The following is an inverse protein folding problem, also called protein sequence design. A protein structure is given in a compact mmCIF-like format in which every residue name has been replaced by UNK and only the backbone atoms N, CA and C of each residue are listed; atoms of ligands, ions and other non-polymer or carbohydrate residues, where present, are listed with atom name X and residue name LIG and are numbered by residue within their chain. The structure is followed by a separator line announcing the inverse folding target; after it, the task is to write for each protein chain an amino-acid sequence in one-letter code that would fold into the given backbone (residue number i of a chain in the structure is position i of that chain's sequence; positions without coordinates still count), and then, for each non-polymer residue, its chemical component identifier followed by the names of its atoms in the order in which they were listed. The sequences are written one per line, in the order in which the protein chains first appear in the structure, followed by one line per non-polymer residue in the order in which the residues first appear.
data_IF_719248268329
#
_entry.id   IF_719248268329
#
_cell.length_a   1.000
_cell.length_b   1.000
_cell.length_c   1.000
_cell.angle_alpha   90.00
_cell.angle_beta   90.00
_cell.angle_gamma   90.00
#
_symmetry.space_group_name_H-M   'P 1'
#
loop_
_entity.id
_entity.type
_entity.pdbx_description
1 polymer ?
#
# COMPACT_ATOMS: atom_id res chain seq x y z
N UNK A 1 -26.24 -70.10 -6.40
CA UNK A 1 -26.01 -68.56 -5.92
C UNK A 1 -25.86 -67.37 -6.53
N UNK A 2 -26.23 -66.47 -6.16
CA UNK A 2 -26.60 -65.02 -6.95
C UNK A 2 -25.21 -64.29 -6.94
N UNK A 3 -24.83 -64.51 -8.28
CA UNK A 3 -23.72 -63.18 -8.36
C UNK A 3 -24.17 -62.11 -7.89
N UNK A 4 -23.44 -61.61 -6.85
CA UNK A 4 -23.45 -60.17 -6.41
C UNK A 4 -22.70 -59.09 -7.60
N UNK A 5 -23.49 -58.16 -8.47
CA UNK A 5 -23.35 -57.33 -8.97
C UNK A 5 -22.41 -56.23 -8.20
N UNK A 6 -21.47 -56.09 -8.87
CA UNK A 6 -20.47 -54.63 -8.02
C UNK A 6 -21.25 -53.74 -8.29
N UNK A 7 -21.48 -52.61 -7.31
CA UNK A 7 -22.62 -51.54 -6.93
C UNK A 7 -21.12 -50.46 -7.87
N UNK A 8 -21.39 -49.37 -8.63
CA UNK A 8 -20.58 -48.56 -9.22
C UNK A 8 -20.02 -47.53 -8.46
N UNK A 9 -18.74 -47.53 -8.10
CA UNK A 9 -18.58 -46.78 -7.28
C UNK A 9 -18.50 -44.94 -7.83
N UNK A 10 -19.82 -44.56 -7.88
CA UNK A 10 -19.86 -43.20 -8.88
C UNK A 10 -19.38 -42.12 -7.48
N UNK A 11 -18.14 -42.51 -7.64
CA UNK A 11 -17.25 -41.05 -7.39
C UNK A 11 -17.32 -39.78 -8.08
N UNK A 12 -18.29 -39.15 -8.30
CA UNK A 12 -18.55 -37.71 -8.49
C UNK A 12 -17.42 -36.73 -7.83
N UNK A 13 -16.27 -36.76 -8.46
CA UNK A 13 -15.05 -36.26 -8.21
C UNK A 13 -14.96 -35.21 -9.52
N UNK A 14 -16.18 -34.74 -9.92
CA UNK A 14 -15.83 -33.73 -10.56
C UNK A 14 -15.25 -32.46 -9.56
N UNK A 15 -14.10 -32.09 -9.87
CA UNK A 15 -13.10 -30.75 -9.95
C UNK A 15 -14.42 -29.88 -10.68
N UNK A 16 -14.69 -29.12 -10.23
CA UNK A 16 -15.96 -28.04 -11.21
C UNK A 16 -14.91 -27.11 -11.97
N UNK A 17 -14.72 -27.55 -13.23
CA UNK A 17 -13.72 -26.84 -14.20
C UNK A 17 -14.75 -26.03 -14.50
N UNK A 18 -13.86 -24.37 -14.10
CA UNK A 18 -14.05 -23.34 -14.52
C UNK A 18 -15.07 -22.94 -15.80
N UNK A 19 -15.94 -21.97 -15.28
CA UNK A 19 -16.58 -21.76 -16.67
C UNK A 19 -15.89 -20.87 -17.68
N UNK A 20 -15.93 -20.69 -18.81
CA UNK A 20 -15.88 -19.99 -19.66
C UNK A 20 -15.58 -18.76 -19.47
N UNK A 21 -16.59 -17.91 -18.47
CA UNK A 21 -16.89 -16.99 -18.06
C UNK A 21 -16.10 -16.52 -17.03
N UNK A 22 -15.78 -17.26 -15.78
CA UNK A 22 -14.89 -17.71 -15.08
C UNK A 22 -13.20 -17.28 -15.38
N UNK A 23 -12.52 -18.06 -16.30
CA UNK A 23 -11.63 -18.03 -17.12
C UNK A 23 -10.84 -16.98 -17.93
N UNK A 24 -12.41 -16.45 -18.24
CA UNK A 24 -12.24 -14.69 -18.92
C UNK A 24 -11.66 -13.47 -17.96
N UNK A 25 -12.44 -14.08 -16.22
CA UNK A 25 -12.27 -12.68 -15.22
C UNK A 25 -11.06 -13.03 -14.94
N UNK A 26 -10.77 -14.37 -15.17
CA UNK A 26 -9.36 -14.03 -14.27
C UNK A 26 -8.46 -13.60 -14.99
N UNK A 27 -8.07 -13.83 -16.12
CA UNK A 27 -7.29 -13.78 -17.49
C UNK A 27 -7.16 -11.99 -17.25
N UNK A 28 -8.40 -11.18 -17.21
CA UNK A 28 -8.58 -9.72 -16.78
C UNK A 28 -7.66 -9.04 -15.76
N UNK A 29 -8.00 -10.34 -14.50
CA UNK A 29 -7.43 -10.00 -13.15
C UNK A 29 -5.61 -9.78 -13.62
N UNK A 30 -5.23 -10.76 -14.31
CA UNK A 30 -4.12 -11.13 -14.63
C UNK A 30 -3.58 -10.05 -15.56
N UNK A 31 -4.25 -9.41 -16.16
CA UNK A 31 -3.91 -8.20 -17.50
C UNK A 31 -4.00 -6.77 -16.23
N UNK A 32 -4.63 -6.54 -15.45
CA UNK A 32 -4.67 -5.53 -14.41
C UNK A 32 -4.06 -5.49 -13.83
N UNK A 33 -3.24 -6.94 -12.93
CA UNK A 33 -1.86 -7.05 -12.48
C UNK A 33 -0.57 -6.70 -13.43
N UNK A 34 -0.72 -6.60 -14.02
CA UNK A 34 0.20 -6.33 -15.44
C UNK A 34 0.42 -4.68 -15.41
N UNK A 35 -1.16 -4.26 -15.67
CA UNK A 35 -1.07 -2.77 -15.67
C UNK A 35 -0.22 -2.04 -14.70
N UNK A 36 -0.64 -2.79 -13.42
CA UNK A 36 -0.20 -2.05 -12.17
C UNK A 36 1.03 -1.92 -11.91
N UNK A 37 1.72 -3.38 -12.32
CA UNK A 37 3.43 -3.67 -12.37
C UNK A 37 3.80 -2.59 -13.32
N UNK A 38 3.80 -2.36 -14.11
CA UNK A 38 4.21 -1.97 -15.43
C UNK A 38 3.95 -0.13 -15.10
N UNK A 39 3.02 0.24 -14.74
CA UNK A 39 2.94 1.77 -13.95
C UNK A 39 3.77 2.43 -12.69
N UNK A 40 4.29 1.26 -11.65
CA UNK A 40 5.19 1.25 -10.84
C UNK A 40 6.47 2.25 -11.42
N UNK A 41 7.35 2.78 -10.27
CA UNK A 41 8.06 3.33 -10.24
C UNK A 41 9.48 2.10 -10.50
N UNK A 42 10.26 2.42 -10.73
CA UNK A 42 11.62 1.24 -11.11
C UNK A 42 11.78 0.81 -9.06
N UNK A 43 12.06 1.52 -8.65
CA UNK A 43 12.76 1.05 -7.29
C UNK A 43 11.29 0.24 -6.81
N UNK A 44 10.13 1.03 -6.99
CA UNK A 44 9.27 -0.24 -6.21
C UNK A 44 8.59 -1.45 -7.23
N UNK A 45 9.11 -1.19 -8.11
CA UNK A 45 9.18 -3.15 -9.26
C UNK A 45 10.22 -3.38 -8.39
N UNK A 46 11.43 -3.38 -8.17
CA UNK A 46 12.31 -4.27 -8.08
C UNK A 46 12.22 -4.61 -6.94
N UNK A 47 11.20 -4.60 -6.19
CA UNK A 47 10.50 -5.23 -4.74
C UNK A 47 9.60 -6.41 -5.30
N UNK A 48 9.75 -7.01 -6.12
CA UNK A 48 8.51 -7.92 -6.38
C UNK A 48 9.38 -8.95 -7.03
N UNK A 49 9.52 -10.31 -6.68
CA UNK A 49 10.16 -11.10 -7.64
C UNK A 49 9.68 -12.08 -8.69
N UNK A 50 9.97 -10.57 -9.67
CA UNK A 50 9.45 -11.04 -11.50
C UNK A 50 10.87 -11.64 -11.65
N UNK A 51 10.42 -13.01 -12.48
CA UNK A 51 11.11 -13.33 -13.64
C UNK A 51 11.61 -12.10 -14.35
N UNK A 52 13.17 -12.80 -14.81
CA UNK A 52 13.69 -12.17 -16.29
C UNK A 52 12.73 -11.69 -17.18
N UNK A 53 11.93 -12.81 -17.70
CA UNK A 53 10.85 -12.68 -18.57
C UNK A 53 9.78 -11.69 -18.69
N UNK A 54 9.42 -11.59 -17.01
CA UNK A 54 8.74 -10.59 -17.01
C UNK A 54 9.19 -9.07 -16.74
N UNK A 55 9.93 -8.92 -16.43
CA UNK A 55 10.83 -7.79 -15.98
C UNK A 55 11.09 -7.22 -17.49
N UNK A 56 11.58 -8.24 -18.88
CA UNK A 56 11.86 -7.62 -20.08
C UNK A 56 10.12 -7.16 -20.81
N UNK A 57 9.46 -8.03 -20.23
CA UNK A 57 8.30 -7.61 -20.99
C UNK A 57 7.78 -6.14 -20.55
N UNK A 58 7.81 -5.61 -19.40
CA UNK A 58 7.40 -4.59 -18.42
C UNK A 58 8.46 -3.08 -19.18
N UNK A 59 9.90 -3.49 -19.37
CA UNK A 59 10.33 -2.71 -20.19
C UNK A 59 10.08 -2.43 -21.92
N UNK A 60 9.71 -3.63 -22.45
CA UNK A 60 9.22 -3.26 -23.59
C UNK A 60 7.95 -2.50 -23.95
N UNK A 61 7.22 -2.32 -23.01
CA UNK A 61 5.93 -1.40 -23.05
C UNK A 61 6.00 -0.35 -22.80
N UNK A 62 6.88 0.22 -23.07
CA UNK A 62 7.28 1.85 -23.19
C UNK A 62 7.69 2.18 -24.70
N UNK A 63 8.35 1.26 -25.18
CA UNK A 63 8.56 0.96 -27.01
C UNK A 63 7.09 0.84 -27.90
N UNK A 64 6.04 0.35 -27.36
CA UNK A 64 4.97 -0.26 -28.36
C UNK A 64 4.05 1.01 -28.14
N UNK A 65 3.80 1.86 -29.61
CA UNK A 65 2.88 3.18 -29.58
C UNK A 65 1.78 2.42 -30.48
N UNK A 66 1.34 1.68 -31.18
CA UNK A 66 -0.14 1.36 -31.37
C UNK A 66 -0.74 0.46 -30.54
N UNK A 67 -2.39 1.27 -30.34
CA UNK A 67 -3.35 0.66 -29.99
C UNK A 67 -3.14 -1.18 -29.67
N UNK A 68 -3.02 -1.21 -31.04
CA UNK A 68 -3.36 -2.71 -31.09
C UNK A 68 -1.89 -3.90 -30.90
N UNK A 69 -0.94 -3.04 -31.04
CA UNK A 69 0.28 -3.85 -30.41
C UNK A 69 0.23 -3.68 -29.20
N UNK A 70 -0.58 -2.88 -28.19
CA UNK A 70 -0.52 -2.99 -26.78
C UNK A 70 -1.16 -3.24 -26.32
N UNK A 71 -2.31 -3.76 -26.97
CA UNK A 71 -3.75 -4.80 -26.14
C UNK A 71 -3.08 -6.09 -26.73
N UNK A 72 -2.15 -6.43 -27.78
CA UNK A 72 -1.64 -7.77 -27.56
C UNK A 72 -0.78 -8.14 -26.66
N UNK A 73 0.10 -7.12 -26.82
CA UNK A 73 1.28 -7.31 -25.43
C UNK A 73 0.66 -7.77 -23.93
N UNK A 74 -0.26 -6.75 -23.52
CA UNK A 74 -0.99 -6.54 -22.59
C UNK A 74 -1.57 -8.26 -22.20
N UNK A 75 -2.25 -9.18 -23.14
CA UNK A 75 -2.32 -10.36 -23.02
C UNK A 75 -1.34 -11.49 -22.82
N UNK A 76 -0.14 -11.24 -23.76
CA UNK A 76 1.16 -11.86 -23.44
C UNK A 76 1.88 -11.72 -21.99
N UNK A 77 1.79 -10.23 -21.39
CA UNK A 77 1.83 -9.67 -20.34
C UNK A 77 0.91 -10.79 -18.92
N UNK A 78 -0.69 -10.89 -19.90
CA UNK A 78 -1.38 -11.41 -18.40
C UNK A 78 -1.26 -13.01 -18.36
N UNK A 79 -0.37 -13.51 -19.90
CA UNK A 79 0.03 -15.16 -19.70
C UNK A 79 1.56 -15.11 -19.16
N UNK A 80 2.37 -14.31 -19.39
CA UNK A 80 3.62 -14.42 -18.09
C UNK A 80 3.04 -14.61 -16.61
N UNK A 81 2.54 -13.53 -16.49
CA UNK A 81 1.98 -13.05 -15.11
C UNK A 81 1.58 -14.60 -14.66
N UNK A 82 1.07 -15.29 -15.45
CA UNK A 82 0.38 -16.85 -14.77
C UNK A 82 1.29 -17.72 -14.45
N UNK A 83 2.15 -17.24 -14.86
CA UNK A 83 3.90 -18.21 -14.70
C UNK A 83 4.74 -18.12 -13.74
N UNK A 84 4.39 -16.75 -12.90
CA UNK A 84 4.94 -16.34 -11.53
C UNK A 84 4.56 -16.96 -10.26
N UNK A 85 5.15 -16.65 -8.94
CA UNK A 85 4.35 -16.70 -7.79
C UNK A 85 3.67 -15.80 -7.85
N UNK A 86 2.49 -15.89 -8.20
CA UNK A 86 1.41 -14.94 -7.61
C UNK A 86 0.98 -14.63 -6.08
N UNK A 87 1.47 -15.99 -5.46
CA UNK A 87 1.00 -15.19 -4.27
C UNK A 87 2.47 -14.73 -3.33
N UNK A 88 3.70 -14.94 -3.82
CA UNK A 88 4.77 -14.17 -3.88
C UNK A 88 4.46 -12.45 -3.93
N UNK A 89 3.87 -12.41 -5.48
CA UNK A 89 3.43 -10.69 -5.40
C UNK A 89 2.85 -10.20 -4.73
N UNK A 90 1.40 -10.81 -4.35
CA UNK A 90 0.31 -10.33 -4.00
C UNK A 90 0.89 -10.02 -2.34
N UNK A 91 1.76 -10.80 -1.90
CA UNK A 91 2.64 -10.54 -0.72
C UNK A 91 3.48 -9.11 -0.59
N UNK A 92 4.04 -8.60 -1.69
CA UNK A 92 5.08 -7.44 -1.88
C UNK A 92 3.77 -6.45 -2.06
N UNK A 93 2.58 -6.27 -2.49
CA UNK A 93 1.29 -5.49 -2.86
C UNK A 93 1.05 -5.31 -1.31
N UNK A 94 0.43 -6.45 -0.59
CA UNK A 94 -0.08 -6.64 0.92
C UNK A 94 1.08 -5.53 1.42
N UNK A 95 2.01 -5.94 1.72
CA UNK A 95 3.48 -5.39 2.43
C UNK A 95 3.39 -3.76 1.85
N UNK A 96 3.38 -3.46 0.95
CA UNK A 96 3.44 -1.79 0.49
C UNK A 96 1.69 -1.55 1.18
N UNK A 97 0.61 -1.96 0.75
CA UNK A 97 -0.49 -1.48 1.46
C UNK A 97 -0.16 -1.08 2.99
N UNK A 98 0.24 -1.96 4.02
CA UNK A 98 0.70 -2.07 5.27
C UNK A 98 1.52 -0.75 5.74
N UNK A 99 2.42 -0.80 4.69
CA UNK A 99 3.64 0.40 5.32
C UNK A 99 2.84 1.38 5.15
N UNK A 100 1.56 1.73 4.05
CA UNK A 100 1.06 3.23 4.11
C UNK A 100 0.23 3.24 4.90
N UNK A 101 -0.21 1.93 5.61
CA UNK A 101 -1.82 2.41 6.38
C UNK A 101 -1.08 2.84 7.68
N UNK A 102 -0.16 2.35 7.77
CA UNK A 102 1.13 2.63 8.90
C UNK A 102 1.32 3.99 8.61
N UNK A 103 2.19 4.30 7.88
CA UNK A 103 2.41 5.82 7.77
C UNK A 103 1.22 7.04 7.98
N UNK A 104 0.06 6.56 7.44
CA UNK A 104 -1.18 7.31 7.25
C UNK A 104 -1.57 7.46 8.69
N UNK A 105 -1.19 6.59 9.60
CA UNK A 105 -1.67 6.03 11.10
C UNK A 105 -0.73 6.95 12.18
N UNK A 106 0.54 6.83 11.60
CA UNK A 106 1.31 7.71 12.28
C UNK A 106 1.44 9.28 12.28
N UNK A 107 1.01 9.56 10.84
CA UNK A 107 0.50 10.76 10.48
C UNK A 107 -0.68 10.90 11.37
N UNK A 108 -1.86 11.16 11.36
CA UNK A 108 -2.65 10.97 11.49
C UNK A 108 -2.81 11.05 13.61
N UNK A 109 -1.78 10.52 14.02
CA UNK A 109 -1.17 10.46 15.68
C UNK A 109 -0.58 11.95 15.74
N UNK A 110 0.54 12.49 14.88
CA UNK A 110 1.08 13.51 15.02
C UNK A 110 0.13 14.91 14.95
N UNK A 111 -0.60 14.40 13.94
CA UNK A 111 -1.74 15.75 13.99
C UNK A 111 -2.78 15.83 14.82
N UNK A 112 -2.86 14.89 15.23
CA UNK A 112 -3.89 14.82 16.72
C UNK A 112 -3.33 15.40 17.84
N UNK A 113 -2.16 15.37 17.86
CA UNK A 113 -0.73 15.64 18.66
C UNK A 113 -0.66 17.29 19.00
N UNK A 114 -0.49 17.49 17.09
CA UNK A 114 -0.28 19.08 17.24
C UNK A 114 -1.68 19.64 17.73
N UNK A 115 -2.57 19.32 17.82
CA UNK A 115 -3.83 20.00 17.27
C UNK A 115 -4.25 19.86 19.32
N UNK A 116 -4.07 18.88 19.75
CA UNK A 116 -4.27 18.67 21.14
C UNK A 116 -3.67 19.97 21.78
N UNK A 117 -1.88 19.69 21.59
CA UNK A 117 -1.16 20.95 21.87
C UNK A 117 -1.23 22.22 22.38
N UNK A 118 -2.02 22.50 20.54
CA UNK A 118 -2.30 24.24 20.05
C UNK A 118 -3.09 24.47 21.00
N UNK A 119 -4.38 23.50 21.39
CA UNK A 119 -5.81 23.87 22.29
C UNK A 119 -5.48 23.81 23.64
N UNK A 120 -4.86 22.70 24.30
CA UNK A 120 -4.59 22.51 25.60
C UNK A 120 -3.23 23.99 26.08
N UNK A 121 -2.25 23.80 25.28
CA UNK A 121 -1.52 24.77 25.83
C UNK A 121 0.08 24.11 26.45
N UNK A 122 0.32 24.61 27.67
CA UNK A 122 1.57 24.30 28.58
C UNK A 122 0.87 22.79 29.02
N UNK A 123 -0.70 22.92 29.77
CA UNK A 123 -1.11 21.34 29.74
C UNK A 123 -0.41 20.40 29.32
N UNK A 124 -1.48 20.36 27.94
CA UNK A 124 -1.02 19.69 26.86
C UNK A 124 0.30 19.20 26.70
N UNK A 125 0.91 19.98 26.95
CA UNK A 125 2.78 19.61 26.48
C UNK A 125 3.22 19.19 27.37
N UNK A 126 2.78 19.09 29.09
CA UNK A 126 3.00 18.06 30.48
C UNK A 126 2.45 16.72 30.05
N UNK A 127 1.49 16.91 29.26
CA UNK A 127 0.93 15.16 28.80
C UNK A 127 1.94 14.87 27.94
N UNK A 128 2.01 15.50 26.75
CA UNK A 128 3.51 14.73 25.97
C UNK A 128 4.30 14.66 26.50
N UNK A 129 5.08 15.17 27.31
CA UNK A 129 6.27 14.83 28.10
C UNK A 129 6.78 14.02 28.76
N UNK A 130 5.20 13.60 29.14
CA UNK A 130 4.66 12.15 30.16
C UNK A 130 5.07 11.37 28.96
N UNK A 131 4.45 11.32 28.49
CA UNK A 131 4.71 9.95 27.51
C UNK A 131 5.86 9.96 26.67
N UNK A 132 6.33 11.12 26.52
CA UNK A 132 7.61 11.14 25.72
C UNK A 132 8.59 11.65 26.12
N UNK A 133 9.29 11.40 26.92
CA UNK A 133 10.57 11.85 27.94
C UNK A 133 11.39 12.85 27.21
N UNK A 134 11.78 12.47 26.46
CA UNK A 134 13.28 12.60 25.30
C UNK A 134 12.78 13.83 24.48
N UNK A 135 11.87 14.22 24.54
CA UNK A 135 11.52 15.74 23.79
C UNK A 135 12.17 16.89 24.22
N UNK A 136 12.33 18.03 23.68
CA UNK A 136 13.18 19.33 24.04
C UNK A 136 11.67 20.07 24.54
N UNK A 137 11.88 19.97 25.55
CA UNK A 137 10.76 20.83 26.19
C UNK A 137 10.65 22.29 25.91
N UNK A 138 11.61 23.10 25.95
CA UNK A 138 12.01 24.05 25.80
C UNK A 138 11.27 24.57 24.16
N UNK A 139 11.80 23.46 23.04
CA UNK A 139 11.59 24.15 22.03
C UNK A 139 9.80 23.52 21.54
N UNK A 140 9.25 22.81 22.00
CA UNK A 140 8.33 22.48 21.96
C UNK A 140 7.00 23.64 22.87
N UNK A 141 7.69 23.90 23.64
CA UNK A 141 6.52 25.05 24.41
C UNK A 141 6.61 26.14 23.81
N UNK A 142 8.13 26.57 22.96
CA UNK A 142 8.37 27.81 22.12
C UNK A 142 7.24 27.45 21.20
N UNK A 143 7.16 26.00 20.02
CA UNK A 143 6.18 25.71 18.91
C UNK A 143 4.68 25.92 19.36
N UNK A 144 4.47 25.66 20.69
CA UNK A 144 2.96 26.05 20.70
C UNK A 144 2.53 26.97 21.25
N UNK A 145 2.87 27.98 21.99
CA UNK A 145 2.50 29.30 22.27
C UNK A 145 2.91 29.64 20.77
N UNK A 146 3.67 30.09 19.85
CA UNK A 146 3.53 31.02 18.60
C UNK A 146 2.77 30.47 18.05
N UNK A 147 2.14 28.98 17.44
CA UNK A 147 1.34 28.21 16.73
C UNK A 147 -0.13 28.68 17.42
N UNK A 148 -0.37 28.85 18.73
CA UNK A 148 -1.88 30.15 19.62
C UNK A 148 -1.67 31.24 19.25
N UNK A 149 -0.83 32.09 18.92
CA UNK A 149 -0.75 33.33 18.71
C UNK A 149 -1.15 33.66 16.93
N UNK A 150 -0.70 32.53 16.36
CA UNK A 150 -0.72 32.60 14.74
C UNK A 150 -2.15 32.18 14.52
N UNK A 151 -2.77 31.26 15.22
CA UNK A 151 -4.21 31.14 14.72
C UNK A 151 -5.36 32.34 15.86
N UNK A 152 -4.85 32.45 16.72
CA UNK A 152 -5.64 33.55 17.31
C UNK A 152 -5.50 35.03 16.48
N UNK A 153 -4.42 35.27 15.64
CA UNK A 153 -3.95 36.23 14.65
C UNK A 153 -4.67 36.19 13.61
N UNK A 154 -5.51 35.04 12.82
CA UNK A 154 -5.27 34.47 12.10
C UNK A 154 -4.18 34.58 10.52
N UNK A 155 -3.22 33.61 11.03
CA UNK A 155 -1.70 34.52 10.78
C UNK A 155 -1.45 33.01 9.53
N UNK A 156 -0.99 32.83 8.81
CA UNK A 156 -0.49 31.69 8.37
C UNK A 156 0.13 30.56 9.23
N UNK A 157 -0.48 29.10 9.45
CA UNK A 157 -0.11 28.35 10.00
C UNK A 157 1.67 27.86 10.38
N UNK A 158 2.56 28.62 10.33
CA UNK A 158 4.07 28.22 9.89
C UNK A 158 4.69 27.58 11.27
N UNK A 159 4.31 27.46 12.72
CA UNK A 159 4.55 27.27 13.87
C UNK A 159 4.00 26.31 13.89
N UNK A 160 2.59 26.04 13.10
CA UNK A 160 2.49 24.32 13.60
C UNK A 160 2.56 23.43 12.94
N UNK A 161 2.90 24.06 11.35
CA UNK A 161 3.93 23.36 10.20
C UNK A 161 5.26 22.34 11.29
N UNK A 162 5.83 23.91 11.98
CA UNK A 162 7.25 23.35 12.46
C UNK A 162 6.57 22.47 13.65
N UNK A 163 5.77 22.69 14.61
CA UNK A 163 5.17 21.79 15.36
C UNK A 163 5.43 19.97 15.13
N UNK A 164 4.62 20.12 13.89
CA UNK A 164 4.38 18.84 13.38
C UNK A 164 5.84 17.91 13.27
N UNK A 165 6.61 18.54 12.22
CA UNK A 165 7.99 17.98 11.70
C UNK A 165 8.91 17.77 13.36
N UNK A 166 8.78 18.71 14.81
CA UNK A 166 9.28 18.47 15.55
C UNK A 166 8.72 17.30 16.28
N UNK A 167 7.49 17.20 16.53
CA UNK A 167 6.95 15.74 16.74
C UNK A 167 7.35 14.86 16.23
N UNK A 168 7.33 14.37 14.88
CA UNK A 168 7.49 13.68 13.63
C UNK A 168 9.02 13.03 14.49
N UNK A 169 9.81 14.01 14.55
CA UNK A 169 11.32 13.88 14.80
C UNK A 169 11.15 13.22 16.01
N UNK A 170 10.40 13.62 17.30
CA UNK A 170 10.21 13.33 18.49
C UNK A 170 10.18 11.54 18.72
N UNK A 171 8.90 11.45 17.86
CA UNK A 171 8.70 10.38 17.63
C UNK A 171 8.90 9.53 17.09
N UNK A 172 10.57 9.47 16.34
CA UNK A 172 11.27 8.62 15.50
C UNK A 172 10.49 8.36 14.25
N UNK A 173 9.62 9.00 13.67
CA UNK A 173 8.39 8.59 12.87
C UNK A 173 8.84 9.26 11.25
#
# INVERSE_FOLDING_TARGET
MPKQRPEPFDIDEQEERPSKSQLKREMHALQALGETLIAMKPAELARFPLSDDMLRAIEETSRIRSHEGRRRHMQYVGKLIRKEDLVAIQGVFDGIEQEKEQRDHAFHRLEKWRDRLIDEGDDGVDLFLAEYPTGDRQTLRQLVRNARKEREQGKPPTSSRKLFKHLRETLAL
#
